data_IF_370815587223
#
_entry.id   IF_370815587223
#
_cell.length_a   1.000
_cell.length_b   1.000
_cell.length_c   1.000
_cell.angle_alpha   90.00
_cell.angle_beta   90.00
_cell.angle_gamma   90.00
#
_symmetry.space_group_name_H-M   'P 1'
#
loop_
_entity.id
_entity.type
_entity.pdbx_description
1 polymer ?
#
# COMPACT_ATOMS: atom_id res chain seq x y z
N UNK A 1 -11.51 -3.93 9.97
CA UNK A 1 -11.55 -2.66 9.55
C UNK A 1 -9.86 -2.18 10.01
N UNK A 2 -9.09 -1.44 9.02
CA UNK A 2 -7.49 -1.05 9.57
C UNK A 2 -7.86 -0.19 9.96
N UNK A 3 -7.14 1.26 8.84
CA UNK A 3 -7.24 2.57 8.91
C UNK A 3 -8.60 3.06 8.68
N UNK A 4 -9.49 2.68 8.04
CA UNK A 4 -10.96 3.49 7.87
C UNK A 4 -11.31 4.90 6.96
N UNK A 5 -10.34 4.51 6.35
CA UNK A 5 -10.36 5.45 4.94
C UNK A 5 -11.54 5.07 4.12
N UNK A 6 -12.28 4.41 4.10
CA UNK A 6 -13.26 3.83 2.86
C UNK A 6 -14.10 4.83 2.88
N UNK A 7 -14.16 5.77 2.29
CA UNK A 7 -15.66 6.89 1.78
C UNK A 7 -17.09 6.38 1.91
N UNK A 8 -17.13 5.05 1.24
CA UNK A 8 -18.88 4.16 1.21
C UNK A 8 -18.79 3.49 2.55
N UNK A 9 -17.84 3.52 3.78
CA UNK A 9 -18.52 2.97 4.71
C UNK A 9 -18.06 1.24 4.85
N UNK A 10 -17.60 0.88 4.22
CA UNK A 10 -16.82 -0.68 3.99
C UNK A 10 -15.73 -0.99 5.35
N UNK A 11 -15.84 0.05 6.29
CA UNK A 11 -14.65 -0.34 7.24
C UNK A 11 -15.98 -0.39 8.77
N UNK A 12 -17.06 -0.19 8.22
CA UNK A 12 -18.81 -0.40 9.45
C UNK A 12 -19.89 -1.20 8.85
N UNK A 13 -20.57 -1.69 9.61
CA UNK A 13 -21.76 -2.15 9.40
C UNK A 13 -22.85 -1.59 10.44
N UNK A 14 -24.14 -1.66 10.29
CA UNK A 14 -25.01 -1.91 10.86
C UNK A 14 -25.77 -3.03 11.12
N UNK A 15 -26.27 -3.47 12.57
CA UNK A 15 -26.58 -4.75 13.12
C UNK A 15 -25.51 -6.03 12.27
N UNK A 16 -24.36 -5.96 12.81
CA UNK A 16 -23.00 -6.84 11.92
C UNK A 16 -22.00 -6.58 13.32
N UNK A 17 -20.99 -7.33 12.81
CA UNK A 17 -19.61 -6.97 13.19
C UNK A 17 -18.88 -6.38 12.25
N UNK A 18 -18.09 -5.75 12.78
CA UNK A 18 -16.69 -5.64 12.67
C UNK A 18 -15.34 -5.61 13.52
N UNK A 19 -14.67 -6.67 12.75
CA UNK A 19 -13.38 -6.81 12.68
C UNK A 19 -12.36 -5.79 12.94
N UNK A 20 -12.02 -5.69 13.83
CA UNK A 20 -11.17 -4.19 14.36
C UNK A 20 -9.52 -4.73 14.26
N UNK A 21 -8.60 -4.43 13.29
CA UNK A 21 -7.44 -5.43 13.58
C UNK A 21 -6.54 -3.91 14.07
N UNK A 22 -6.81 -2.86 14.61
CA UNK A 22 -6.05 -1.48 15.42
C UNK A 22 -4.99 -2.51 16.13
N UNK A 23 -5.20 -3.41 16.80
CA UNK A 23 -4.39 -4.18 17.70
C UNK A 23 -3.37 -5.03 17.00
N UNK A 24 -3.14 -5.15 15.87
CA UNK A 24 -2.70 -6.27 15.20
C UNK A 24 -1.15 -4.99 14.41
N UNK A 25 -0.41 -4.62 15.34
CA UNK A 25 0.94 -3.60 14.91
C UNK A 25 1.65 -3.92 15.11
N UNK A 26 2.64 -3.94 13.92
CA UNK A 26 4.21 -4.37 14.16
C UNK A 26 4.49 -3.98 12.58
N UNK A 27 6.05 -3.42 12.80
CA UNK A 27 6.96 -3.07 11.17
C UNK A 27 7.98 -3.50 11.79
N UNK A 28 8.81 -4.94 11.09
CA UNK A 28 9.91 -5.61 11.34
C UNK A 28 10.66 -4.99 9.62
N UNK A 29 11.75 -4.51 9.72
CA UNK A 29 12.27 -4.14 8.77
C UNK A 29 13.79 -5.62 8.58
N UNK A 30 13.96 -5.91 7.59
CA UNK A 30 15.16 -6.63 6.95
C UNK A 30 15.70 -5.95 5.93
N UNK A 31 16.79 -5.75 6.45
CA UNK A 31 18.20 -5.17 5.46
C UNK A 31 18.81 -5.81 4.77
N UNK A 32 18.76 -6.91 4.97
CA UNK A 32 19.78 -7.93 4.33
C UNK A 32 18.47 -7.92 3.49
N UNK A 33 17.47 -8.55 3.07
CA UNK A 33 16.92 -8.90 1.98
C UNK A 33 15.98 -7.82 1.16
N UNK A 34 15.92 -6.75 2.06
CA UNK A 34 15.52 -5.35 1.66
C UNK A 34 13.75 -5.90 1.91
N UNK A 35 13.13 -6.95 2.66
CA UNK A 35 11.85 -6.82 3.00
C UNK A 35 11.31 -6.13 4.55
N UNK A 36 10.21 -6.09 4.63
CA UNK A 36 9.69 -5.66 5.42
C UNK A 36 8.01 -6.21 6.03
N UNK A 37 8.06 -6.47 7.34
CA UNK A 37 7.02 -7.59 7.70
C UNK A 37 5.99 -6.34 8.40
N UNK A 38 4.61 -6.88 7.93
CA UNK A 38 4.08 -5.42 8.62
C UNK A 38 2.81 -5.84 8.97
N UNK A 39 2.23 -5.41 10.61
CA UNK A 39 0.84 -6.32 10.76
C UNK A 39 -0.46 -5.49 10.54
N UNK A 40 -1.34 -6.43 10.24
CA UNK A 40 -2.95 -5.74 9.41
C UNK A 40 -3.56 -4.39 9.72
N UNK A 41 -3.21 -4.54 11.12
CA UNK A 41 -3.56 -2.83 11.46
C UNK A 41 -3.03 -1.58 11.54
N UNK A 42 -1.81 -1.98 11.21
CA UNK A 42 -0.59 -1.01 10.79
C UNK A 42 -1.39 0.35 9.82
N UNK A 43 -1.08 1.52 10.01
CA UNK A 43 -0.97 2.68 9.18
C UNK A 43 0.40 2.99 8.39
N UNK A 44 0.15 3.28 7.10
CA UNK A 44 1.18 3.86 5.96
C UNK A 44 2.61 4.61 7.31
N UNK A 45 2.08 5.65 7.95
CA UNK A 45 2.92 6.53 8.43
C UNK A 45 3.75 5.79 9.13
N UNK A 46 3.31 4.71 10.09
CA UNK A 46 4.04 3.71 10.79
C UNK A 46 4.69 3.33 10.22
N UNK A 47 4.45 2.67 9.04
CA UNK A 47 5.66 2.03 7.85
C UNK A 47 6.70 2.74 7.27
N UNK A 48 6.41 3.82 7.40
CA UNK A 48 7.17 5.19 6.60
C UNK A 48 8.24 5.11 7.47
N UNK A 49 7.61 5.73 8.80
CA UNK A 49 8.76 6.17 9.34
C UNK A 49 9.70 4.79 10.01
N UNK A 50 9.14 3.64 10.00
CA UNK A 50 10.06 1.90 10.24
C UNK A 50 11.39 2.12 9.20
N UNK A 51 10.89 2.13 7.68
CA UNK A 51 11.42 2.25 6.76
C UNK A 51 12.80 2.89 6.60
N UNK A 52 12.13 4.01 6.70
CA UNK A 52 12.73 5.91 6.38
C UNK A 52 14.13 5.37 7.32
N UNK A 53 14.32 5.18 8.83
CA UNK A 53 15.04 4.61 8.88
C UNK A 53 16.58 4.69 8.34
N UNK A 54 16.45 3.11 7.43
CA UNK A 54 17.20 2.59 7.06
C UNK A 54 17.49 2.96 5.20
N UNK A 55 17.00 4.29 4.75
CA UNK A 55 16.77 4.68 3.43
C UNK A 55 15.98 3.81 2.82
N UNK A 56 14.81 3.60 3.44
CA UNK A 56 14.03 2.47 2.62
C UNK A 56 12.40 2.21 2.52
N UNK A 57 11.91 2.88 1.25
CA UNK A 57 10.42 2.77 1.18
C UNK A 57 9.51 1.65 0.61
N UNK A 58 8.66 1.95 0.81
CA UNK A 58 7.36 1.12 -0.61
C UNK A 58 6.92 1.96 -0.97
N UNK A 59 6.19 1.81 -1.97
CA UNK A 59 5.25 2.70 -2.77
C UNK A 59 3.67 2.49 -1.82
N UNK A 60 3.77 3.37 -0.99
CA UNK A 60 1.96 3.47 -0.58
C UNK A 60 1.87 4.49 -0.98
N UNK A 61 0.18 4.59 -0.25
CA UNK A 61 -0.86 5.47 -0.78
C UNK A 61 0.14 7.17 0.35
N UNK A 62 -0.53 8.50 -0.38
CA UNK A 62 -0.08 9.31 -0.32
C UNK A 62 -0.26 10.13 1.53
N UNK A 63 -1.38 9.37 2.25
CA UNK A 63 -2.03 9.42 3.53
C UNK A 63 -1.06 8.76 4.32
N UNK A 64 -0.42 9.12 5.31
CA UNK A 64 -0.15 8.37 6.50
C UNK A 64 -0.88 7.57 7.59
N UNK A 65 -2.02 8.33 7.41
CA UNK A 65 -3.26 7.75 8.53
C UNK A 65 -4.01 6.86 7.62
N UNK A 66 -3.56 6.39 6.35
CA UNK A 66 -4.35 5.41 5.93
C UNK A 66 -3.78 3.93 6.31
N UNK A 67 -5.10 3.06 6.60
CA UNK A 67 -4.33 1.69 6.56
C UNK A 67 -3.80 0.77 5.49
N UNK A 68 -2.65 -0.08 6.10
CA UNK A 68 -1.89 -0.46 5.09
C UNK A 68 -3.08 -1.69 4.50
N UNK A 69 -3.61 -2.47 5.34
CA UNK A 69 -4.62 -3.39 4.23
C UNK A 69 -5.54 -2.69 3.25
N UNK A 70 -6.93 -2.38 3.62
CA UNK A 70 -7.16 -1.73 2.68
C UNK A 70 -6.50 -0.93 1.79
N UNK A 71 -5.60 -0.38 1.68
CA UNK A 71 -4.81 0.25 0.50
C UNK A 71 -4.28 -0.60 -0.57
N UNK A 72 -3.53 -1.84 0.57
CA UNK A 72 -2.85 -2.68 -0.22
C UNK A 72 -4.03 -3.37 -1.64
N UNK A 73 -5.23 -4.06 -0.65
CA UNK A 73 -5.78 -4.73 -1.73
C UNK A 73 -6.66 -4.28 -2.19
N UNK A 74 -6.61 -3.08 -2.81
CA UNK A 74 -7.25 -2.40 -3.48
C UNK A 74 -6.16 -2.00 -4.42
N UNK A 75 -4.83 -2.21 -5.02
CA UNK A 75 -3.96 -1.95 -5.43
C UNK A 75 -2.24 -1.09 -4.80
N UNK A 76 -3.00 0.25 -4.41
CA UNK A 76 -2.18 1.59 -3.74
C UNK A 76 -1.46 1.74 -4.82
N UNK A 77 -2.11 3.19 -4.80
CA UNK A 77 -1.38 4.84 -5.52
C UNK A 77 -0.59 5.40 -4.67
N UNK A 78 0.42 5.68 -4.89
CA UNK A 78 1.11 7.05 -4.17
C UNK A 78 2.18 7.69 -5.44
N UNK A 79 3.15 8.21 -4.50
CA UNK A 79 4.20 9.03 -5.08
C UNK A 79 5.24 8.17 -5.52
N UNK A 80 5.68 7.25 -4.89
CA UNK A 80 6.72 5.93 -5.39
C UNK A 80 6.03 5.23 -7.04
N UNK A 81 4.68 5.05 -7.03
CA UNK A 81 4.15 4.48 -7.95
C UNK A 81 4.81 4.26 -9.74
N UNK A 82 4.80 5.62 -9.83
CA UNK A 82 5.71 5.63 -11.14
C UNK A 82 6.72 5.12 -11.40
N UNK A 83 7.82 5.15 -10.46
CA UNK A 83 9.00 4.25 -10.70
C UNK A 83 8.88 3.02 -10.04
N UNK A 84 8.26 2.66 -9.09
CA UNK A 84 8.30 1.27 -8.52
C UNK A 84 7.15 0.32 -8.63
N UNK A 85 6.10 0.98 -9.10
CA UNK A 85 4.74 0.01 -9.40
C UNK A 85 3.69 0.54 -7.88
N UNK A 86 2.87 -0.04 -7.92
CA UNK A 86 1.30 -0.03 -7.20
C UNK A 86 2.43 -0.97 -5.58
N UNK A 87 1.41 -0.50 -4.51
CA UNK A 87 1.71 -1.23 -3.11
C UNK A 87 1.29 -3.06 -3.47
N UNK A 88 0.56 -3.30 -4.38
CA UNK A 88 0.51 -4.91 -4.22
C UNK A 88 2.07 -5.26 -5.34
N UNK A 89 1.87 -4.45 -6.29
CA UNK A 89 3.71 -5.16 -7.03
C UNK A 89 4.49 -5.77 -6.27
N UNK A 90 4.75 -5.08 -5.07
CA UNK A 90 5.75 -5.33 -4.27
C UNK A 90 5.33 -5.94 -3.38
N UNK A 91 4.20 -6.74 -3.00
CA UNK A 91 3.46 -7.43 -1.98
C UNK A 91 4.28 -8.93 -2.41
N UNK A 92 4.99 -9.42 -1.37
CA UNK A 92 5.65 -10.86 -1.84
C UNK A 92 4.56 -11.92 -0.44
N UNK A 93 4.14 -11.74 0.10
CA UNK A 93 3.49 -13.20 0.97
C UNK A 93 2.33 -11.55 2.17
N UNK A 94 1.24 -12.57 2.30
CA UNK A 94 0.72 -12.24 2.95
C UNK A 94 0.14 -13.76 4.14
N UNK A 95 -0.28 -13.60 5.46
CA UNK A 95 -1.09 -13.96 6.40
C UNK A 95 -1.92 -13.98 6.35
N UNK A 96 -3.14 -14.34 6.32
CA UNK A 96 -4.82 -14.14 6.41
C UNK A 96 -5.51 -15.30 6.85
N UNK A 97 -6.60 -15.33 7.64
CA UNK A 97 -7.53 -15.73 8.11
C UNK A 97 -8.83 -15.99 6.74
N UNK A 98 -9.18 -17.12 6.70
CA UNK A 98 -10.36 -17.27 6.03
C UNK A 98 -11.96 -17.55 6.74
N UNK A 99 -12.77 -17.27 6.16
CA UNK A 99 -14.06 -17.17 6.13
C UNK A 99 -14.53 -18.44 7.44
N UNK A 100 -13.99 -19.53 7.13
CA UNK A 100 -13.68 -21.16 7.96
C UNK A 100 -13.21 -21.08 9.27
N UNK A 101 -12.25 -19.51 9.33
CA UNK A 101 -11.53 -19.48 10.43
C UNK A 101 -10.01 -20.30 10.17
N UNK A 102 -9.84 -20.81 9.21
CA UNK A 102 -8.34 -21.28 8.46
C UNK A 102 -7.55 -20.40 8.64
N UNK A 103 -5.66 -20.31 8.93
CA UNK A 103 -4.97 -19.46 8.84
C UNK A 103 -4.09 -20.04 8.12
N UNK A 104 -4.15 -19.37 6.54
CA UNK A 104 -3.30 -19.69 5.52
C UNK A 104 -1.79 -18.75 5.60
N UNK A 105 -0.90 -19.09 5.01
CA UNK A 105 0.30 -18.17 4.44
C UNK A 105 -0.17 -18.24 2.48
N UNK A 106 -0.06 -16.87 1.91
CA UNK A 106 -0.18 -17.00 0.58
C UNK A 106 0.77 -16.08 -0.38
N UNK A 107 1.60 -16.84 -1.10
CA UNK A 107 2.16 -15.85 -2.10
C UNK A 107 2.67 -16.49 -3.13
N UNK A 108 3.27 -16.75 -4.13
CA UNK A 108 3.23 -17.06 -5.52
C UNK A 108 3.73 -18.53 -5.48
N UNK A 109 4.41 -18.98 -4.88
CA UNK A 109 4.29 -20.34 -4.57
C UNK A 109 3.38 -21.25 -3.58
N UNK A 110 2.74 -20.51 -3.10
CA UNK A 110 1.53 -21.26 -2.23
C UNK A 110 -0.01 -20.65 -2.42
N UNK A 111 -0.74 -21.26 -2.58
CA UNK A 111 -2.08 -20.52 -2.58
C UNK A 111 -2.06 -19.26 -3.49
N UNK A 112 -1.63 -19.96 -4.95
CA UNK A 112 -1.14 -18.36 -6.01
C UNK A 112 -2.29 -18.26 -6.18
N UNK A 113 -4.23 -18.59 -6.54
CA UNK A 113 -4.49 -18.03 -6.65
C UNK A 113 -5.65 -17.02 -5.51
N UNK A 114 -5.46 -17.54 -4.31
CA UNK A 114 -5.63 -16.48 -3.64
C UNK A 114 -5.11 -15.30 -3.73
N UNK A 115 -3.32 -15.58 -3.44
CA UNK A 115 -2.68 -14.69 -4.03
C UNK A 115 -2.87 -13.61 -4.64
N UNK A 116 -3.49 -14.10 -5.99
CA UNK A 116 -3.73 -13.46 -7.36
C UNK A 116 -5.22 -12.04 -6.92
N UNK A 117 -6.20 -13.07 -6.04
CA UNK A 117 -7.63 -12.66 -5.93
C UNK A 117 -7.09 -11.01 -4.92
N UNK A 118 -6.13 -11.79 -3.71
CA UNK A 118 -5.77 -10.25 -2.92
C UNK A 118 -5.31 -9.07 -3.65
N UNK A 119 -4.73 -9.17 -4.32
CA UNK A 119 -3.79 -8.22 -5.07
C UNK A 119 -4.61 -7.36 -6.38
N UNK A 120 -5.62 -6.55 -5.79
CA UNK A 120 -6.96 -5.54 -6.14
C UNK A 120 -8.22 -5.76 -5.86
N UNK A 121 -8.39 -7.50 -5.90
CA UNK A 121 -9.84 -7.64 -5.41
C UNK A 121 -10.20 -7.25 -3.75
N UNK A 122 -9.64 -6.79 -3.16
CA UNK A 122 -10.11 -5.80 -1.80
C UNK A 122 -10.18 -7.12 -1.04
N UNK A 123 -11.36 -6.89 0.34
CA UNK A 123 -11.08 -7.37 1.34
C UNK A 123 -12.10 -8.14 1.23
N UNK A 124 -12.23 -8.97 0.26
CA UNK A 124 -13.65 -9.96 0.14
C UNK A 124 -13.19 -11.63 0.07
N UNK A 125 -11.40 -11.72 0.41
CA UNK A 125 -11.25 -13.00 0.59
C UNK A 125 -10.83 -13.40 2.18
N UNK A 126 -10.61 -12.65 3.01
CA UNK A 126 -10.32 -12.93 4.39
C UNK A 126 -9.62 -11.85 4.86
N UNK A 127 -9.12 -11.89 6.35
CA UNK A 127 -8.75 -11.23 6.93
C UNK A 127 -6.85 -11.18 6.90
N UNK A 128 -6.29 -10.19 6.70
CA UNK A 128 -5.00 -10.25 6.57
C UNK A 128 -4.30 -10.05 7.82
N UNK A 129 -3.32 -10.77 8.44
CA UNK A 129 -3.02 -10.11 9.39
C UNK A 129 -1.31 -9.45 9.44
N UNK A 130 -1.10 -10.02 8.88
CA UNK A 130 0.53 -9.62 8.43
C UNK A 130 0.84 -9.78 6.81
N UNK A 131 1.37 -8.49 6.08
CA UNK A 131 2.08 -8.51 4.72
C UNK A 131 3.43 -8.65 4.94
N UNK A 132 4.06 -8.65 3.78
CA UNK A 132 5.43 -8.82 3.88
C UNK A 132 5.21 -8.34 2.35
N UNK A 133 6.49 -7.34 2.04
CA UNK A 133 6.91 -6.40 1.40
C UNK A 133 7.75 -5.71 0.86
N UNK A 134 8.63 -6.01 -0.66
CA UNK A 134 9.86 -5.74 -1.19
C UNK A 134 10.00 -4.47 -1.01
N UNK A 135 11.07 -4.06 -0.22
CA UNK A 135 11.62 -2.44 -0.09
C UNK A 135 12.70 -2.17 -1.02
N UNK A 136 12.26 -0.65 -1.85
CA UNK A 136 12.84 0.11 -2.82
C UNK A 136 14.15 0.94 -1.83
N UNK A 137 15.36 1.21 -2.23
CA UNK A 137 15.87 2.40 -1.81
C UNK A 137 15.12 3.77 -2.04
N UNK A 138 15.40 4.21 -1.09
CA UNK A 138 14.78 5.86 -1.31
C UNK A 138 15.20 6.49 -0.30
N UNK A 139 16.32 7.08 0.25
CA UNK A 139 16.70 7.82 0.82
C UNK A 139 16.87 9.64 1.04
N UNK A 140 16.35 10.24 -0.35
CA UNK A 140 15.88 11.34 -0.10
C UNK A 140 14.81 11.66 -1.23
N UNK A 141 14.14 12.57 -0.68
CA UNK A 141 12.86 13.17 -2.09
C UNK A 141 13.27 14.67 -2.14
N UNK A 142 12.91 15.21 -3.18
CA UNK A 142 12.49 16.53 -3.67
C UNK A 142 11.04 16.58 -4.03
N UNK A 143 10.35 17.24 -3.36
CA UNK A 143 8.96 17.80 -3.22
C UNK A 143 8.62 19.13 -3.43
N UNK A 144 7.68 19.48 -4.18
CA UNK A 144 7.06 20.75 -3.85
C UNK A 144 5.58 21.24 -4.84
N UNK A 145 4.82 22.09 -5.09
CA UNK A 145 3.69 22.69 -5.29
C UNK A 145 4.08 23.61 -6.66
N UNK A 146 3.85 23.39 -7.80
CA UNK A 146 3.84 24.44 -8.86
C UNK A 146 2.26 24.97 -9.46
N UNK A 147 2.42 26.00 -8.78
CA UNK A 147 1.23 26.95 -9.60
C UNK A 147 1.43 27.62 -10.74
N UNK A 148 0.84 27.15 -11.92
CA UNK A 148 0.52 27.21 -13.09
C UNK A 148 -1.14 28.14 -13.56
N UNK A 149 -1.22 28.87 -14.25
CA UNK A 149 -2.75 29.32 -14.77
C UNK A 149 -2.90 28.52 -15.74
N UNK A 150 -4.21 28.13 -15.92
CA UNK A 150 -4.66 26.80 -16.27
C UNK A 150 -5.14 27.30 -17.48
N UNK A 151 -4.57 27.83 -18.50
CA UNK A 151 -4.81 27.93 -19.46
C UNK A 151 -4.41 26.86 -20.56
N UNK A 152 -5.33 27.27 -22.06
CA UNK A 152 -5.16 25.46 -22.85
C UNK A 152 -3.71 25.31 -22.78
N UNK A 153 -2.49 26.23 -23.20
CA UNK A 153 -1.56 25.97 -23.63
C UNK A 153 -1.03 25.60 -22.50
N UNK A 154 -0.95 25.62 -21.20
CA UNK A 154 -0.23 25.40 -20.23
C UNK A 154 -0.87 23.19 -19.53
N UNK A 155 -1.95 23.65 -20.19
CA UNK A 155 -2.47 22.17 -19.98
C UNK A 155 -2.17 21.39 -20.26
N UNK A 156 -2.21 21.97 -22.03
CA UNK A 156 -1.72 20.74 -23.09
C UNK A 156 0.10 20.50 -22.75
N UNK A 157 0.39 21.82 -22.73
CA UNK A 157 1.96 21.63 -22.20
C UNK A 157 2.36 20.52 -21.29
N UNK A 158 1.35 20.61 -20.00
CA UNK A 158 1.82 19.90 -18.64
C UNK A 158 1.77 18.19 -19.04
N UNK A 159 0.32 17.92 -20.23
CA UNK A 159 -0.13 16.31 -20.33
C UNK A 159 1.08 16.16 -21.01
N UNK A 160 1.54 16.64 -22.27
CA UNK A 160 2.48 16.35 -23.05
C UNK A 160 4.31 16.28 -22.35
N UNK A 161 4.10 16.65 -20.97
CA UNK A 161 5.62 16.62 -20.58
C UNK A 161 5.32 15.14 -19.69
N UNK A 162 4.14 15.64 -18.98
CA UNK A 162 3.85 14.10 -18.31
C UNK A 162 4.04 12.66 -18.85
N UNK A 163 3.99 12.53 -20.12
CA UNK A 163 3.82 11.40 -20.70
C UNK A 163 5.45 11.03 -21.13
N UNK A 164 5.99 12.41 -21.14
CA UNK A 164 7.54 11.52 -21.49
C UNK A 164 8.25 12.27 -20.58
N UNK A 165 8.01 12.45 -19.18
CA UNK A 165 9.00 12.85 -17.99
C UNK A 165 9.46 11.04 -17.69
N UNK A 166 10.39 11.65 -16.73
CA UNK A 166 11.32 10.59 -16.19
C UNK A 166 10.36 9.87 -15.02
N UNK A 167 10.57 8.63 -14.89
CA UNK A 167 9.78 7.55 -13.74
C UNK A 167 10.24 8.54 -12.04
N UNK A 168 11.00 8.95 -12.22
CA UNK A 168 11.99 9.41 -11.27
C UNK A 168 10.72 10.39 -10.50
N UNK A 169 10.24 10.91 -11.57
CA UNK A 169 9.48 12.47 -11.59
C UNK A 169 7.83 12.06 -11.14
N UNK A 170 6.95 12.05 -10.12
CA UNK A 170 5.48 11.80 -9.95
C UNK A 170 4.66 13.38 -10.28
N UNK A 171 4.22 13.21 -10.78
CA UNK A 171 3.08 14.66 -10.94
C UNK A 171 2.08 14.89 -10.87
#
# INVERSE_FOLDING_TARGET
RGGGHNGGGLGSCDGGMVIDLSGIKFVRVDTSNNTVRVGGGNLWGEVDHATHAFGLAIPAGIISTTGVGGLTLGGGVGYLSRKFGLSIDNLLEADMVLADGSFVTVNKDQHEDLFWAIRGGGGNFGIITEFVFQLAPVSQILGGDLMLPATTEVIRGFLDYATSAPDDLTL
#
